data_IF_843767532708
#
_entry.id   IF_843767532708
#
_cell.length_a   1.000
_cell.length_b   1.000
_cell.length_c   1.000
_cell.angle_alpha   90.00
_cell.angle_beta   90.00
_cell.angle_gamma   90.00
#
_symmetry.space_group_name_H-M   'P 1'
#
loop_
_entity.id
_entity.type
_entity.pdbx_description
1 polymer ?
#
# COMPACT_ATOMS: atom_id res chain seq x y z
N UNK A 1 -8.09 -13.41 -2.74
CA UNK A 1 -7.95 -11.81 -1.73
C UNK A 1 -6.93 -11.05 -3.48
N UNK A 2 -5.17 -11.54 -3.17
CA UNK A 2 -3.82 -11.26 -4.45
C UNK A 2 -5.04 -10.74 -5.77
N UNK A 3 -5.51 -11.71 -6.15
CA UNK A 3 -6.20 -12.07 -7.71
C UNK A 3 -7.15 -10.47 -7.70
N UNK A 4 -7.88 -10.93 -6.78
CA UNK A 4 -8.96 -9.38 -6.49
C UNK A 4 -8.47 -8.01 -6.51
N UNK A 5 -7.33 -7.83 -5.86
CA UNK A 5 -6.65 -7.08 -5.80
C UNK A 5 -6.11 -6.70 -7.04
N UNK A 6 -5.66 -7.58 -8.39
CA UNK A 6 -4.99 -7.07 -9.18
C UNK A 6 -3.30 -6.94 -8.98
N UNK A 7 -3.15 -7.75 -7.86
CA UNK A 7 -1.67 -7.07 -7.42
C UNK A 7 -0.68 -8.05 -8.10
N UNK A 8 0.70 -7.58 -8.47
CA UNK A 8 1.36 -8.76 -9.38
C UNK A 8 1.73 -9.76 -8.43
N UNK A 9 2.52 -10.62 -9.09
CA UNK A 9 3.31 -12.07 -8.64
C UNK A 9 4.91 -12.02 -8.77
N UNK A 10 5.21 -12.19 -7.74
CA UNK A 10 6.66 -12.02 -7.52
C UNK A 10 7.08 -13.38 -8.45
N UNK A 11 7.87 -14.51 -9.26
CA UNK A 11 8.31 -15.33 -9.72
C UNK A 11 6.68 -16.24 -10.14
N UNK A 12 5.48 -15.39 -10.02
CA UNK A 12 4.25 -16.23 -9.93
C UNK A 12 3.66 -17.10 -8.87
N UNK A 13 4.40 -16.90 -7.62
CA UNK A 13 4.60 -17.47 -6.24
C UNK A 13 4.05 -16.77 -4.98
N UNK A 14 4.68 -15.43 -5.23
CA UNK A 14 4.35 -14.30 -3.74
C UNK A 14 4.12 -13.17 -4.57
N UNK A 15 2.82 -12.35 -3.39
CA UNK A 15 2.39 -10.85 -3.90
C UNK A 15 3.29 -10.14 -4.27
N UNK A 16 3.74 -9.12 -4.90
CA UNK A 16 4.73 -8.17 -4.83
C UNK A 16 4.17 -7.18 -3.67
N UNK A 17 5.15 -6.87 -2.73
CA UNK A 17 4.72 -5.87 -1.65
C UNK A 17 3.95 -4.52 -2.09
N UNK A 18 3.03 -4.15 -1.68
CA UNK A 18 1.84 -3.05 -1.51
C UNK A 18 1.56 -2.37 -0.49
N UNK A 19 1.26 -1.05 -0.10
CA UNK A 19 0.28 -0.47 0.71
C UNK A 19 -0.70 0.18 0.62
N UNK A 20 -2.16 0.45 1.22
CA UNK A 20 -2.91 0.55 1.58
C UNK A 20 -3.14 1.36 3.17
N UNK A 21 -4.04 2.46 2.54
CA UNK A 21 -4.49 3.08 4.39
C UNK A 21 -5.92 3.77 3.98
N UNK A 22 -6.48 3.07 4.81
CA UNK A 22 -7.82 3.52 5.02
C UNK A 22 -8.29 4.40 5.74
N UNK A 23 -9.31 5.34 5.88
CA UNK A 23 -9.84 5.99 6.96
C UNK A 23 -11.51 6.71 6.32
N UNK A 24 -12.32 6.25 7.61
CA UNK A 24 -13.38 6.03 7.88
C UNK A 24 -13.96 4.88 6.36
N UNK A 25 -13.05 3.78 6.32
CA UNK A 25 -13.82 2.89 5.42
C UNK A 25 -13.47 2.92 3.88
N UNK A 26 -12.79 4.29 3.38
CA UNK A 26 -12.42 4.25 2.59
C UNK A 26 -10.69 4.78 2.44
N UNK A 27 -10.20 4.41 0.89
CA UNK A 27 -8.88 4.19 0.90
C UNK A 27 -8.48 5.51 0.00
N UNK A 28 -7.49 5.98 1.15
CA UNK A 28 -7.07 7.38 1.04
C UNK A 28 -5.72 7.41 0.28
N UNK A 29 -4.87 6.57 0.70
CA UNK A 29 -3.09 6.38 -0.27
C UNK A 29 -3.23 4.66 -0.40
N UNK A 30 -2.84 4.59 -1.91
CA UNK A 30 -2.10 2.84 -2.11
C UNK A 30 -0.76 3.14 -2.86
N UNK A 31 0.10 2.32 -2.45
CA UNK A 31 1.29 2.44 -2.69
C UNK A 31 1.58 0.74 -3.31
N UNK A 32 1.84 1.04 -4.37
CA UNK A 32 2.04 -0.29 -5.73
C UNK A 32 3.40 -1.02 -5.32
N UNK A 33 4.68 0.07 -4.40
CA UNK A 33 5.93 -0.19 -4.46
C UNK A 33 6.79 0.04 -3.28
N UNK A 34 6.01 -0.19 -2.50
CA UNK A 34 6.04 0.53 -0.82
C UNK A 34 7.50 -0.31 -0.20
N UNK A 35 8.19 0.61 0.23
CA UNK A 35 9.67 0.14 0.39
C UNK A 35 9.34 -0.47 2.46
N UNK A 36 10.38 -1.63 2.20
CA UNK A 36 10.57 -1.95 4.05
C UNK A 36 10.61 -0.86 4.72
N UNK A 37 11.65 0.00 4.29
CA UNK A 37 12.49 1.13 4.99
C UNK A 37 12.30 2.24 5.55
N UNK A 38 10.99 2.68 4.18
CA UNK A 38 10.50 4.19 4.55
C UNK A 38 9.00 4.12 4.45
N UNK A 39 7.95 2.96 4.48
CA UNK A 39 6.76 3.18 4.88
C UNK A 39 6.32 3.65 5.77
N UNK A 40 6.55 3.47 7.04
CA UNK A 40 6.76 4.12 8.19
C UNK A 40 6.68 6.10 7.72
N UNK A 41 7.59 6.30 7.39
CA UNK A 41 7.76 8.00 6.56
C UNK A 41 6.38 8.12 6.13
N UNK A 42 6.64 7.05 5.07
CA UNK A 42 5.23 7.76 4.19
C UNK A 42 4.07 7.69 4.46
N UNK A 43 3.47 7.12 5.24
CA UNK A 43 2.56 6.97 6.09
C UNK A 43 2.32 8.20 7.09
N UNK A 44 3.13 8.41 7.44
CA UNK A 44 3.14 9.83 8.28
C UNK A 44 2.80 11.30 7.34
N UNK A 45 3.86 11.24 6.25
CA UNK A 45 3.52 12.16 5.08
C UNK A 45 2.36 12.08 4.51
N UNK A 46 1.21 11.04 4.38
CA UNK A 46 0.27 11.11 4.27
C UNK A 46 -1.24 11.51 4.97
N UNK A 47 -0.37 11.19 6.35
CA UNK A 47 -1.54 11.78 6.83
C UNK A 47 -1.41 12.96 7.13
N UNK A 48 0.00 13.82 7.62
CA UNK A 48 0.08 14.75 7.27
C UNK A 48 -0.59 16.10 6.35
N UNK A 49 -1.00 15.32 5.61
CA UNK A 49 -1.80 16.18 4.00
C UNK A 49 -2.91 15.64 4.13
N UNK A 50 -3.53 15.17 4.75
CA UNK A 50 -5.10 14.53 4.96
C UNK A 50 -5.52 15.42 6.29
N UNK A 51 -5.09 16.06 6.69
CA UNK A 51 -5.48 16.51 8.33
C UNK A 51 -5.75 18.27 7.86
#
# INVERSE_FOLDING_TARGET
VISAFGVPLFKNTYATRQAYLFKDGKLIWFDTKASTDAQASDVLKVLAKTS
#
